data_IF_089375346687
#
_entry.id   IF_089375346687
#
_cell.length_a   1.000
_cell.length_b   1.000
_cell.length_c   1.000
_cell.angle_alpha   90.00
_cell.angle_beta   90.00
_cell.angle_gamma   90.00
#
_symmetry.space_group_name_H-M   'P 1'
#
loop_
_entity.id
_entity.type
_entity.pdbx_description
1 polymer ?
#
# COMPACT_ATOMS: atom_id res chain seq x y z
N UNK A 1 -18.72 2.64 10.55
CA UNK A 1 -17.96 3.39 10.77
C UNK A 1 -18.33 4.28 12.51
N UNK A 2 -17.19 3.97 13.33
CA UNK A 2 -17.20 3.96 14.82
C UNK A 2 -16.34 5.21 14.86
N UNK A 3 -16.91 5.67 16.15
CA UNK A 3 -15.98 7.20 17.21
C UNK A 3 -15.70 6.68 18.23
N UNK A 4 -14.60 6.19 18.36
CA UNK A 4 -13.53 5.46 19.50
C UNK A 4 -12.48 6.47 20.14
N UNK A 5 -11.68 6.13 21.20
CA UNK A 5 -10.51 6.28 21.59
C UNK A 5 -9.43 5.73 21.49
N UNK A 6 -7.86 6.11 21.40
CA UNK A 6 -6.92 5.23 21.64
C UNK A 6 -6.05 6.10 22.29
N UNK A 7 -5.24 5.53 23.41
CA UNK A 7 -4.63 5.79 23.58
C UNK A 7 -2.58 5.66 23.22
N UNK A 8 -2.01 6.66 23.20
CA UNK A 8 -0.54 6.09 22.80
C UNK A 8 0.37 5.81 23.62
N UNK A 9 0.56 4.16 23.83
CA UNK A 9 1.63 3.49 24.50
C UNK A 9 2.84 3.70 24.43
N UNK A 10 3.27 4.29 23.12
CA UNK A 10 4.76 4.15 22.72
C UNK A 10 4.66 4.73 21.42
N UNK A 11 6.01 5.50 20.90
CA UNK A 11 6.42 5.71 20.20
C UNK A 11 7.61 4.80 19.61
N UNK A 12 7.70 4.15 18.33
CA UNK A 12 7.98 3.00 17.51
C UNK A 12 9.05 4.11 16.55
N UNK A 13 10.36 2.75 16.55
CA UNK A 13 11.17 2.85 15.08
C UNK A 13 10.39 1.20 14.28
N UNK A 14 9.86 1.38 13.64
CA UNK A 14 9.30 0.53 13.03
C UNK A 14 10.95 -0.24 12.77
N UNK A 15 11.54 -1.77 12.70
CA UNK A 15 12.84 -2.09 12.38
C UNK A 15 13.34 -1.60 10.83
N UNK A 16 12.50 -1.13 10.04
CA UNK A 16 13.20 -0.27 9.09
C UNK A 16 13.59 1.02 9.06
N UNK A 17 13.41 1.09 10.46
CA UNK A 17 13.72 2.90 10.88
C UNK A 17 12.84 3.41 10.56
N UNK A 18 11.36 3.18 10.12
CA UNK A 18 10.35 3.97 10.18
C UNK A 18 9.75 4.23 11.48
N UNK A 19 9.22 5.53 11.96
CA UNK A 19 8.62 6.13 13.04
C UNK A 19 7.34 5.55 12.99
N UNK A 20 7.14 5.31 14.04
CA UNK A 20 5.28 4.49 14.27
C UNK A 20 4.50 5.23 15.37
N UNK A 21 3.78 4.96 15.90
CA UNK A 21 3.10 5.38 17.08
C UNK A 21 1.83 3.67 17.25
N UNK A 22 2.42 3.29 18.73
CA UNK A 22 1.86 2.26 19.20
C UNK A 22 0.54 2.73 19.98
N UNK A 23 -0.70 1.92 19.51
CA UNK A 23 -2.35 2.67 20.01
C UNK A 23 -2.71 1.76 20.73
N UNK A 24 -3.01 1.93 21.92
CA UNK A 24 -4.12 1.28 22.98
C UNK A 24 -5.56 1.96 22.52
N UNK A 25 -6.73 0.58 21.80
CA UNK A 25 -7.92 1.04 21.98
C UNK A 25 -8.77 -0.56 21.39
N UNK A 26 -10.12 -0.34 21.92
CA UNK A 26 -10.48 -1.79 21.67
C UNK A 26 -10.51 -2.42 19.96
N UNK A 27 -10.88 -3.71 20.46
CA UNK A 27 -10.58 -4.40 19.31
C UNK A 27 -11.38 -4.15 17.63
N UNK A 28 -11.97 -3.67 18.44
CA UNK A 28 -13.35 -2.75 16.75
C UNK A 28 -12.67 -1.51 16.04
N UNK A 29 -11.38 -1.05 17.13
CA UNK A 29 -11.36 -0.23 16.49
C UNK A 29 -10.10 -0.57 15.55
N UNK A 30 -9.11 -1.48 16.10
CA UNK A 30 -8.23 -2.01 14.71
C UNK A 30 -8.44 -2.21 13.51
N UNK A 31 -7.78 -1.74 12.40
CA UNK A 31 -8.52 -1.83 11.20
C UNK A 31 -7.48 -3.01 10.18
N UNK A 32 -8.35 -3.52 9.46
CA UNK A 32 -7.68 -4.28 9.19
C UNK A 32 -6.91 -4.49 8.29
N UNK A 33 -6.74 -5.21 7.07
CA UNK A 33 -5.38 -5.13 6.17
C UNK A 33 -5.95 -4.02 5.09
N UNK A 34 -5.30 -3.71 4.94
CA UNK A 34 -5.73 -2.33 3.96
C UNK A 34 -6.57 -0.91 4.49
N UNK A 35 -7.64 -1.30 5.66
CA UNK A 35 -8.46 0.01 5.68
C UNK A 35 -7.73 0.36 7.32
N UNK A 36 -7.85 2.16 6.58
CA UNK A 36 -7.48 2.59 7.64
C UNK A 36 -8.34 3.89 9.18
N UNK A 37 -7.35 4.51 9.92
CA UNK A 37 -8.34 5.08 10.79
C UNK A 37 -7.99 6.30 11.03
N UNK A 38 -8.72 7.33 11.44
CA UNK A 38 -8.64 9.09 10.91
C UNK A 38 -8.75 9.24 12.37
N UNK A 39 -7.26 9.29 12.71
CA UNK A 39 -6.97 10.13 14.10
C UNK A 39 -6.77 11.57 14.20
N UNK A 40 -7.83 12.16 15.51
CA UNK A 40 -7.40 13.48 15.86
C UNK A 40 -7.09 13.47 17.68
N UNK A 41 -5.70 14.67 17.88
CA UNK A 41 -5.51 14.86 19.42
C UNK A 41 -6.41 15.72 19.81
N UNK A 42 -7.33 15.70 20.80
CA UNK A 42 -8.34 16.69 21.21
C UNK A 42 -7.32 18.30 21.98
N UNK A 43 -8.04 19.19 21.11
CA UNK A 43 -7.32 20.01 21.60
C UNK A 43 -5.79 20.60 21.10
N UNK A 44 -5.47 19.83 20.45
CA UNK A 44 -4.50 19.93 19.73
C UNK A 44 -3.85 21.75 18.57
N UNK A 45 -5.49 21.81 18.04
CA UNK A 45 -5.74 23.36 17.32
C UNK A 45 -5.41 22.46 15.55
N UNK A 46 -5.45 20.91 15.71
CA UNK A 46 -5.35 20.35 14.37
C UNK A 46 -6.90 20.45 14.20
N UNK A 47 -6.44 21.08 12.53
CA UNK A 47 -8.20 21.36 11.87
C UNK A 47 -8.44 19.76 10.95
N UNK A 48 -7.70 18.59 10.75
CA UNK A 48 -8.19 17.57 10.15
C UNK A 48 -7.26 16.78 11.12
N UNK A 49 -8.11 15.55 10.51
CA UNK A 49 -7.46 14.06 11.07
C UNK A 49 -6.54 13.42 10.46
N UNK A 50 -5.89 12.54 11.17
CA UNK A 50 -4.64 11.60 10.14
C UNK A 50 -5.11 10.57 10.39
N UNK A 51 -4.37 10.25 8.50
CA UNK A 51 -5.00 8.63 8.36
C UNK A 51 -3.50 7.86 8.74
N UNK A 52 -3.92 6.85 9.38
CA UNK A 52 -3.34 5.77 10.01
C UNK A 52 -3.81 4.41 9.78
N UNK A 53 -2.62 3.71 9.48
CA UNK A 53 -2.92 2.22 8.62
C UNK A 53 -2.30 1.33 9.62
N UNK A 54 -3.17 0.22 10.21
CA UNK A 54 -1.76 -0.62 10.76
C UNK A 54 -0.64 -1.66 9.89
N UNK A 55 0.13 -1.51 10.58
CA UNK A 55 1.50 -2.20 9.79
C UNK A 55 1.74 -3.46 11.04
N UNK A 56 1.21 -3.64 12.45
CA UNK A 56 1.37 -4.45 12.80
C UNK A 56 -0.18 -4.96 14.19
N UNK A 57 -0.74 -6.05 14.25
CA UNK A 57 -1.70 -6.01 15.68
C UNK A 57 -0.57 -6.26 16.40
N UNK A 58 -1.27 -5.41 18.12
CA UNK A 58 -0.79 -5.85 19.03
C UNK A 58 -2.02 -6.34 19.92
N UNK A 59 -1.83 -7.19 21.59
CA UNK A 59 -2.46 -7.46 22.56
C UNK A 59 -3.60 -6.28 22.85
N UNK A 60 -3.11 -5.19 22.38
CA UNK A 60 -4.16 -3.72 23.44
C UNK A 60 -4.27 -3.03 22.03
N UNK A 61 -4.03 -3.05 21.08
CA UNK A 61 -4.49 -2.32 19.52
C UNK A 61 -3.36 -2.71 18.30
N UNK A 62 -2.67 -1.71 17.79
CA UNK A 62 -2.16 -1.50 16.61
C UNK A 62 -0.91 -0.87 16.42
N UNK A 63 0.56 -1.13 15.72
CA UNK A 63 1.46 0.16 15.08
C UNK A 63 0.93 0.18 13.86
N UNK A 64 0.99 2.02 13.91
CA UNK A 64 0.49 2.77 12.58
C UNK A 64 2.19 2.64 11.60
N UNK A 65 1.62 3.36 10.53
CA UNK A 65 2.60 3.42 8.96
C UNK A 65 2.88 5.01 9.16
N UNK A 66 2.86 5.52 10.41
CA UNK A 66 2.96 6.79 10.68
C UNK A 66 3.89 7.34 11.65
N UNK A 67 4.93 8.62 11.63
CA UNK A 67 5.37 9.02 12.67
C UNK A 67 4.40 9.66 13.74
N UNK A 68 4.69 10.39 14.57
CA UNK A 68 3.95 10.79 15.60
C UNK A 68 3.63 12.62 15.10
N UNK A 69 2.77 13.05 15.39
CA UNK A 69 2.40 14.88 14.87
C UNK A 69 3.34 15.49 15.92
N UNK A 70 3.50 16.47 15.90
CA UNK A 70 3.89 17.38 16.41
C UNK A 70 3.09 17.52 17.56
N UNK A 71 3.28 17.60 19.03
CA UNK A 71 2.62 17.89 19.62
C UNK A 71 1.86 16.35 20.54
N UNK A 72 1.55 15.17 19.82
CA UNK A 72 1.45 14.17 20.23
C UNK A 72 2.84 13.48 21.27
N UNK A 73 1.76 13.03 22.31
CA UNK A 73 2.76 12.42 23.91
C UNK A 73 2.14 10.76 24.37
N UNK A 74 3.34 10.59 25.02
CA UNK A 74 3.12 9.04 25.64
C UNK A 74 1.74 9.58 26.54
N UNK A 75 1.01 8.46 26.75
CA UNK A 75 -0.23 7.98 27.36
C UNK A 75 -1.32 9.57 26.63
N UNK A 76 -1.18 10.63 25.67
CA UNK A 76 -2.17 11.15 25.15
C UNK A 76 -3.30 9.83 24.49
N UNK A 77 -4.54 10.52 24.59
CA UNK A 77 -5.87 9.83 24.15
C UNK A 77 -6.52 10.82 22.96
N UNK A 78 -6.15 9.81 22.08
CA UNK A 78 -6.60 10.43 20.83
C UNK A 78 -8.23 9.65 20.42
N UNK A 79 -9.13 11.00 19.52
CA UNK A 79 -9.85 10.52 19.23
C UNK A 79 -10.14 9.96 17.78
N UNK A 80 -10.47 8.77 17.86
CA UNK A 80 -10.20 7.39 16.47
C UNK A 80 -12.11 8.05 15.59
N UNK A 81 -11.75 7.85 14.78
CA UNK A 81 -12.74 8.06 13.40
C UNK A 81 -12.40 6.59 12.69
N UNK A 82 -13.49 5.30 12.59
CA UNK A 82 -13.13 4.25 11.76
C UNK A 82 -12.99 2.91 12.58
N UNK A 83 -12.93 1.65 12.18
CA UNK A 83 -12.26 1.53 10.50
C UNK A 83 -12.74 2.21 9.79
N UNK A 84 -12.10 2.98 8.77
CA UNK A 84 -12.47 3.58 7.26
C UNK A 84 -12.52 2.99 5.68
N UNK A 85 -13.22 2.80 4.97
CA UNK A 85 -12.84 2.26 3.62
C UNK A 85 -13.17 0.82 3.70
N UNK A 86 -12.55 0.35 2.19
CA UNK A 86 -12.74 -1.06 2.28
C UNK A 86 -11.17 -1.50 2.72
N UNK A 87 -10.97 -2.64 3.10
CA UNK A 87 -9.87 -3.57 3.06
C UNK A 87 -9.26 -4.41 1.69
N UNK A 88 -7.95 -4.95 1.82
CA UNK A 88 -8.38 -6.06 1.11
C UNK A 88 -8.88 -7.35 1.27
N UNK A 89 -9.61 -7.92 0.41
CA UNK A 89 -10.30 -8.99 0.65
C UNK A 89 -9.95 -10.15 -0.29
N UNK A 90 -8.64 -11.12 0.16
CA UNK A 90 -8.19 -12.08 -0.63
C UNK A 90 -9.45 -13.50 -1.05
N UNK A 91 -9.81 -14.01 -2.10
CA UNK A 91 -10.60 -14.56 -2.48
C UNK A 91 -10.26 -16.22 -1.33
N UNK A 92 -10.90 -16.89 -1.24
CA UNK A 92 -10.86 -18.23 -0.02
C UNK A 92 -9.90 -19.15 -0.90
N UNK A 93 -9.82 -19.49 -2.30
CA UNK A 93 -9.64 -20.08 -2.75
C UNK A 93 -8.44 -19.90 -3.31
N UNK A 94 -7.56 -18.67 -2.92
CA UNK A 94 -6.22 -17.87 -3.21
C UNK A 94 -4.88 -18.63 -2.44
N UNK A 95 -4.15 -19.41 -3.33
CA UNK A 95 -2.76 -19.75 -2.31
C UNK A 95 -1.96 -19.54 -2.35
N UNK A 96 -1.35 -18.58 -3.58
CA UNK A 96 -0.36 -18.23 -4.15
C UNK A 96 -0.61 -16.52 -4.55
N UNK A 97 -0.03 -15.57 -3.25
CA UNK A 97 -0.23 -14.29 -3.11
C UNK A 97 1.04 -13.34 -3.74
N UNK A 98 0.63 -12.80 -4.20
CA UNK A 98 1.78 -11.94 -5.05
C UNK A 98 1.48 -10.69 -4.26
N UNK A 99 2.27 -10.02 -3.29
CA UNK A 99 2.34 -8.59 -3.04
C UNK A 99 3.12 -7.44 -3.49
N UNK A 100 2.85 -6.32 -3.45
CA UNK A 100 4.12 -5.47 -4.11
C UNK A 100 4.17 -3.98 -3.10
N UNK A 101 5.60 -3.44 -3.01
CA UNK A 101 4.98 -1.99 -2.24
C UNK A 101 5.99 -1.05 -3.37
N UNK A 102 5.10 -0.03 -3.81
CA UNK A 102 5.66 0.97 -5.41
C UNK A 102 6.11 2.46 -4.66
N UNK A 103 6.76 2.75 -4.09
CA UNK A 103 7.33 4.43 -3.81
C UNK A 103 6.91 4.62 -2.64
N UNK A 104 6.49 3.01 -1.64
CA UNK A 104 6.68 2.65 -0.56
C UNK A 104 7.42 1.95 0.35
N UNK A 105 7.39 2.26 1.66
CA UNK A 105 8.19 0.65 2.50
C UNK A 105 6.85 -0.35 2.34
N UNK A 106 7.30 -1.73 2.64
CA UNK A 106 5.91 -2.46 2.43
C UNK A 106 4.92 -2.72 3.77
N UNK A 107 5.36 -1.72 5.18
CA UNK A 107 5.40 -1.95 6.18
C UNK A 107 3.49 -1.95 6.60
N UNK A 108 2.99 -1.60 5.54
CA UNK A 108 0.96 -1.81 5.26
C UNK A 108 0.69 -2.77 5.02
N UNK A 109 1.65 -3.88 4.09
CA UNK A 109 0.88 -5.27 3.83
C UNK A 109 1.44 -6.27 4.48
N UNK A 110 2.14 -5.63 5.76
CA UNK A 110 2.31 -7.09 6.89
C UNK A 110 0.88 -7.52 7.52
N UNK A 111 0.08 -6.50 8.02
CA UNK A 111 -1.33 -7.52 8.41
C UNK A 111 -1.88 -8.53 7.11
N UNK A 112 -1.78 -7.98 5.78
CA UNK A 112 -1.83 -8.66 4.93
C UNK A 112 -1.31 -10.41 5.03
N UNK A 113 -0.11 -9.97 4.57
CA UNK A 113 1.12 -11.04 5.19
C UNK A 113 0.69 -12.00 6.25
N UNK A 114 0.40 -11.78 7.45
CA UNK A 114 -0.12 -12.20 8.52
C UNK A 114 -1.12 -13.00 8.19
N UNK A 115 -2.00 -12.23 7.17
CA UNK A 115 -3.60 -12.85 6.99
C UNK A 115 -3.17 -14.18 6.26
N UNK A 116 -2.64 -13.50 5.22
CA UNK A 116 -1.93 -14.93 4.25
C UNK A 116 -1.15 -16.14 4.70
N UNK A 117 -0.42 -16.06 5.59
CA UNK A 117 0.38 -17.37 6.08
C UNK A 117 -0.73 -17.90 7.21
N UNK A 118 -1.81 -17.29 7.75
CA UNK A 118 -2.96 -17.79 8.98
C UNK A 118 -3.62 -18.96 7.85
N UNK A 119 -3.73 -18.14 6.39
CA UNK A 119 -4.81 -18.92 5.75
C UNK A 119 -3.87 -20.33 5.40
N UNK A 120 -2.66 -20.40 5.37
CA UNK A 120 -1.68 -21.29 4.40
C UNK A 120 -1.30 -20.58 3.40
N UNK A 121 -1.13 -19.60 2.84
CA UNK A 121 -1.14 -19.14 1.34
C UNK A 121 0.50 -19.47 1.71
N UNK A 122 1.08 -19.53 0.12
CA UNK A 122 2.26 -18.80 0.36
C UNK A 122 2.43 -17.47 -0.43
N UNK A 123 3.25 -16.49 -0.08
CA UNK A 123 3.64 -15.87 -0.23
C UNK A 123 4.74 -15.05 -0.17
N UNK A 124 4.84 -14.22 -1.96
CA UNK A 124 5.77 -13.93 -2.42
C UNK A 124 5.81 -12.11 -1.98
N UNK A 125 6.78 -11.27 -1.81
CA UNK A 125 7.00 -10.13 -1.50
C UNK A 125 8.00 -9.56 -2.78
N UNK A 126 7.67 -8.16 -3.11
CA UNK A 126 8.18 -7.45 -4.08
C UNK A 126 8.55 -6.12 -2.97
N UNK A 127 9.40 -5.70 -3.21
CA UNK A 127 9.69 -4.13 -2.89
C UNK A 127 11.33 -3.58 -2.48
N UNK A 128 11.30 -2.55 -2.86
CA UNK A 128 12.52 -2.17 -2.53
C UNK A 128 13.18 -2.11 -1.27
N UNK A 129 12.36 -1.64 -0.10
CA UNK A 129 12.26 -1.88 1.29
C UNK A 129 11.75 -2.99 2.30
N UNK A 130 12.28 -3.51 2.19
CA UNK A 130 11.96 -5.06 2.73
C UNK A 130 11.64 -4.45 4.31
N UNK A 131 10.62 -4.63 5.01
CA UNK A 131 10.71 -4.24 6.57
C UNK A 131 11.06 -5.52 6.96
N UNK A 132 12.34 -5.11 8.31
CA UNK A 132 12.85 -6.39 8.64
C UNK A 132 12.04 -6.81 10.01
N UNK A 133 12.16 -8.21 10.17
CA UNK A 133 11.16 -8.78 10.97
C UNK A 133 10.10 -9.78 10.16
N UNK A 134 10.45 -9.49 9.04
CA UNK A 134 9.35 -10.84 7.73
C UNK A 134 9.32 -12.23 8.58
N UNK A 135 8.46 -12.84 8.48
CA UNK A 135 8.66 -14.35 8.58
C UNK A 135 9.20 -14.63 7.44
N UNK A 136 10.22 -15.47 7.91
CA UNK A 136 10.60 -16.39 6.86
C UNK A 136 10.03 -17.35 6.16
N UNK A 137 8.34 -17.33 5.95
CA UNK A 137 7.94 -18.30 5.03
C UNK A 137 7.61 -17.05 4.08
N UNK A 138 7.84 -16.03 3.87
CA UNK A 138 7.70 -14.91 2.95
C UNK A 138 8.55 -14.77 1.77
N UNK A 139 9.06 -15.09 0.62
CA UNK A 139 9.64 -15.03 -0.48
C UNK A 139 9.84 -13.38 -0.75
N UNK A 140 11.44 -12.95 -0.73
CA UNK A 140 11.74 -11.86 -1.29
C UNK A 140 11.76 -12.24 -2.82
N UNK A 141 10.93 -12.29 -3.60
CA UNK A 141 11.06 -11.69 -5.29
C UNK A 141 12.22 -10.90 -6.01
N UNK A 142 12.94 -10.96 -6.32
CA UNK A 142 13.71 -10.37 -7.71
C UNK A 142 12.85 -9.18 -8.80
N UNK A 143 12.22 -10.66 -9.37
CA UNK A 143 11.87 -10.53 -9.95
C UNK A 143 9.94 -10.21 -10.20
N UNK A 144 9.38 -9.04 -10.37
CA UNK A 144 8.10 -9.03 -10.03
C UNK A 144 7.22 -9.98 -10.94
N UNK A 145 7.54 -9.96 -12.43
CA UNK A 145 7.22 -10.46 -13.50
C UNK A 145 6.85 -12.30 -13.65
N UNK A 146 7.99 -12.72 -12.77
CA UNK A 146 7.78 -14.44 -12.36
C UNK A 146 6.68 -14.37 -10.84
N UNK A 147 6.98 -13.66 -10.36
CA UNK A 147 5.76 -13.96 -8.81
C UNK A 147 4.30 -13.50 -9.75
N UNK A 148 4.15 -12.43 -10.51
CA UNK A 148 3.24 -12.26 -11.29
C UNK A 148 2.45 -13.74 -11.64
N UNK A 149 3.53 -14.31 -12.86
CA UNK A 149 2.79 -15.30 -13.19
C UNK A 149 2.38 -16.42 -12.48
N UNK A 150 3.23 -16.24 -11.30
CA UNK A 150 2.82 -17.61 -10.18
C UNK A 150 2.13 -17.42 -9.63
N UNK A 151 1.19 -16.33 -9.24
CA UNK A 151 0.37 -15.91 -8.20
C UNK A 151 -1.48 -16.19 -8.73
N UNK A 152 -1.81 -16.32 -7.82
CA UNK A 152 -3.48 -16.84 -8.14
C UNK A 152 -3.94 -15.07 -7.52
N UNK A 153 -3.48 -14.51 -6.66
CA UNK A 153 -4.30 -13.02 -6.07
C UNK A 153 -2.53 -12.08 -5.87
N UNK A 154 -3.00 -10.97 -6.53
CA UNK A 154 -2.05 -9.60 -6.41
C UNK A 154 -2.69 -8.97 -5.75
N UNK A 155 -2.13 -8.56 -4.37
CA UNK A 155 -1.69 -6.72 -3.68
C UNK A 155 -0.82 -6.18 -4.25
N UNK A 156 -1.28 -5.20 -3.98
CA UNK A 156 -0.73 -3.39 -4.31
C UNK A 156 -0.49 -2.75 -3.45
N UNK A 157 0.57 -1.86 -2.45
CA UNK A 157 0.52 -0.53 -1.85
C UNK A 157 0.90 0.39 -3.20
N UNK A 158 0.90 0.94 -3.38
CA UNK A 158 1.14 2.22 -4.36
C UNK A 158 1.00 3.76 -3.70
N UNK A 159 2.00 4.73 -3.83
CA UNK A 159 2.02 5.81 -3.63
C UNK A 159 0.91 6.57 -4.75
N UNK A 160 0.15 7.44 -4.69
CA UNK A 160 -0.62 8.00 -5.41
C UNK A 160 0.02 8.64 -6.87
N UNK A 161 0.90 8.65 -6.79
CA UNK A 161 1.96 9.62 -7.88
C UNK A 161 2.18 8.26 -8.69
N UNK A 162 2.69 7.19 -7.89
CA UNK A 162 3.07 5.75 -9.01
C UNK A 162 1.59 5.08 -9.82
N UNK A 163 0.83 5.62 -9.55
CA UNK A 163 -0.43 5.23 -10.51
C UNK A 163 -0.09 4.88 -11.83
N UNK A 164 -0.07 6.55 -12.56
CA UNK A 164 0.52 6.30 -14.14
C UNK A 164 1.44 5.59 -14.43
N UNK A 165 2.72 5.11 -13.48
CA UNK A 165 3.45 3.93 -13.93
C UNK A 165 3.22 2.86 -13.80
N UNK A 166 2.27 2.23 -13.17
CA UNK A 166 1.64 0.99 -12.74
C UNK A 166 1.82 -0.13 -13.68
N UNK A 167 1.02 0.38 -14.84
CA UNK A 167 1.15 -0.63 -16.13
C UNK A 167 2.64 -0.86 -16.67
N UNK A 168 3.48 -0.03 -16.71
CA UNK A 168 4.87 -0.02 -16.89
C UNK A 168 5.89 -0.80 -16.30
N UNK A 169 5.79 -0.90 -14.75
CA UNK A 169 5.93 -1.45 -13.56
C UNK A 169 5.36 -3.11 -13.52
N UNK A 170 4.57 -3.21 -13.84
CA UNK A 170 3.80 -4.46 -13.75
C UNK A 170 3.95 -5.73 -14.69
N UNK A 171 3.83 -4.82 -16.14
CA UNK A 171 3.67 -5.62 -17.45
C UNK A 171 5.32 -4.89 -18.76
N UNK A 172 6.08 -4.90 -17.81
CA UNK A 172 7.52 -4.78 -18.42
C UNK A 172 7.51 -3.98 -19.73
N UNK A 173 6.62 -3.09 -19.78
CA UNK A 173 7.30 -2.25 -20.99
C UNK A 173 8.62 -1.63 -21.32
N UNK A 174 9.75 -2.07 -22.31
CA UNK A 174 11.06 -1.77 -21.62
C UNK A 174 11.42 -0.62 -22.05
N UNK A 175 10.66 0.62 -23.10
CA UNK A 175 10.94 1.33 -23.37
C UNK A 175 10.42 3.00 -23.05
N UNK A 176 10.15 3.22 -22.13
CA UNK A 176 10.01 4.46 -21.24
C UNK A 176 11.53 4.68 -20.37
N UNK A 177 12.06 5.58 -20.77
CA UNK A 177 13.33 5.68 -19.73
C UNK A 177 12.90 6.49 -18.76
N UNK A 178 13.40 5.59 -17.46
CA UNK A 178 13.09 5.81 -16.15
C UNK A 178 14.07 7.44 -15.83
N UNK A 179 13.80 8.59 -17.12
CA UNK A 179 14.55 9.67 -16.95
C UNK A 179 13.40 10.52 -16.54
N UNK A 180 13.27 10.79 -15.26
CA UNK A 180 13.16 11.89 -14.88
C UNK A 180 13.88 12.26 -13.44
N UNK A 181 14.66 13.34 -13.03
CA UNK A 181 15.19 13.24 -11.71
C UNK A 181 14.14 12.52 -10.23
N UNK A 182 14.07 11.35 -9.59
CA UNK A 182 12.93 11.51 -8.72
C UNK A 182 13.45 12.21 -7.25
N UNK A 183 12.78 12.99 -7.21
CA UNK A 183 13.28 14.22 -6.24
C UNK A 183 13.21 13.53 -4.71
N UNK A 184 13.11 11.97 -4.41
CA UNK A 184 13.36 11.65 -3.42
C UNK A 184 14.49 11.16 -3.28
N UNK A 185 15.69 10.92 -4.19
CA UNK A 185 16.60 10.04 -4.62
C UNK A 185 17.92 11.40 -5.07
N UNK A 186 17.65 12.17 -4.11
CA UNK A 186 18.73 13.46 -4.05
C UNK A 186 19.43 12.91 -3.12
N UNK A 187 20.27 11.77 -2.98
CA UNK A 187 21.40 11.54 -1.53
C UNK A 187 22.40 10.77 -3.09
N UNK A 188 24.08 11.23 -2.68
CA UNK A 188 24.83 11.17 -3.35
C UNK A 188 25.07 10.03 -3.22
N UNK A 189 24.81 8.83 -4.47
CA UNK A 189 25.11 7.70 -4.66
C UNK A 189 26.09 7.66 -5.11
N UNK A 190 27.60 7.02 -4.52
CA UNK A 190 28.29 7.09 -5.34
C UNK A 190 29.05 5.88 -6.09
N UNK A 191 28.55 5.50 -6.18
CA UNK A 191 28.63 3.50 -6.87
C UNK A 191 27.93 3.31 -8.21
N UNK A 192 27.34 4.47 -8.70
CA UNK A 192 26.45 3.94 -9.94
C UNK A 192 27.27 4.96 -11.80
N UNK A 193 28.64 4.63 -11.56
CA UNK A 193 29.78 5.07 -12.72
C UNK A 193 29.45 3.62 -13.62
N UNK A 194 28.75 2.49 -14.68
CA UNK A 194 29.16 2.32 -15.33
C UNK A 194 29.35 2.39 -16.65
N UNK A 195 29.79 1.69 -18.01
CA UNK A 195 29.93 2.71 -19.38
C UNK A 195 29.11 2.43 -19.81
N UNK A 196 28.54 3.11 -20.54
CA UNK A 196 26.74 2.56 -21.76
C UNK A 196 27.32 2.20 -22.55
N UNK A 197 27.06 1.18 -22.71
CA UNK A 197 26.85 0.55 -23.83
C UNK A 197 25.54 0.82 -24.00
N UNK A 198 25.59 1.67 -26.06
CA UNK A 198 24.66 1.54 -27.45
C UNK A 198 24.47 -0.11 -27.76
N UNK A 199 23.12 -0.01 -27.93
CA UNK A 199 22.56 -1.22 -29.02
C UNK A 199 21.44 -0.11 -29.89
N UNK A 200 21.70 0.25 -31.31
CA UNK A 200 20.98 0.35 -31.75
C UNK A 200 20.13 0.07 -32.57
N UNK A 201 18.92 0.24 -32.94
CA UNK A 201 17.75 0.00 -33.78
C UNK A 201 16.62 -1.25 -33.57
N UNK A 202 15.85 -0.86 -32.84
CA UNK A 202 14.36 -1.52 -33.11
C UNK A 202 13.33 -0.61 -32.87
N UNK A 203 12.80 -0.53 -34.43
CA UNK A 203 11.44 0.40 -34.29
C UNK A 203 10.03 -0.25 -33.75
N UNK A 204 9.81 0.73 -32.83
CA UNK A 204 8.35 0.60 -32.16
C UNK A 204 7.06 -0.34 -32.90
N UNK A 205 6.84 -1.43 -32.47
CA UNK A 205 5.82 -1.79 -33.26
C UNK A 205 4.22 -1.44 -32.40
N UNK A 206 3.21 -0.97 -33.27
CA UNK A 206 2.23 -0.38 -32.50
C UNK A 206 1.46 -1.93 -31.88
N UNK A 207 1.35 -2.06 -30.56
CA UNK A 207 0.50 -2.68 -29.78
C UNK A 207 -1.01 -2.13 -29.88
N UNK A 208 -1.85 -1.97 -30.81
CA UNK A 208 -3.34 -2.07 -31.28
C UNK A 208 -3.54 -3.68 -30.97
N UNK A 209 -3.53 -4.05 -29.83
CA UNK A 209 -4.30 -5.45 -29.54
C UNK A 209 -4.56 -5.31 -28.31
N UNK A 210 -5.71 -6.04 -27.69
CA UNK A 210 -5.88 -6.31 -26.76
C UNK A 210 -5.32 -7.27 -25.44
N UNK A 211 -4.52 -6.21 -24.35
CA UNK A 211 -3.93 -6.37 -23.71
C UNK A 211 -3.82 -8.33 -23.15
N UNK A 212 -2.76 -8.79 -23.73
CA UNK A 212 -2.60 -10.26 -23.82
C UNK A 212 -2.78 -11.10 -22.05
N UNK A 213 -2.43 -10.25 -21.15
CA UNK A 213 -2.75 -10.32 -20.06
C UNK A 213 -4.27 -10.48 -19.32
N UNK A 214 -5.44 -10.00 -20.08
CA UNK A 214 -6.71 -9.89 -19.96
C UNK A 214 -7.36 -11.29 -20.70
N UNK A 215 -6.29 -12.28 -21.55
CA UNK A 215 -6.83 -13.11 -22.57
C UNK A 215 -6.48 -14.72 -21.80
N UNK A 216 -5.64 -14.72 -20.93
CA UNK A 216 -4.89 -16.29 -20.62
C UNK A 216 -5.98 -16.49 -19.01
N UNK A 217 -5.63 -17.46 -18.63
CA UNK A 217 -6.40 -18.23 -16.88
C UNK A 217 -6.12 -16.97 -16.10
N UNK A 218 -4.57 -16.09 -16.62
CA UNK A 218 -4.63 -14.50 -15.78
C UNK A 218 -5.87 -13.24 -15.34
N UNK A 219 -6.57 -14.08 -16.88
CA UNK A 219 -7.96 -12.72 -16.42
C UNK A 219 -8.86 -13.15 -15.48
N UNK A 220 -8.40 -14.53 -14.60
CA UNK A 220 -9.70 -14.17 -13.77
C UNK A 220 -8.48 -14.41 -12.02
N UNK A 221 -7.58 -13.57 -12.72
CA UNK A 221 -6.48 -12.98 -11.13
C UNK A 221 -7.45 -11.67 -10.10
N UNK A 222 -7.95 -12.43 -8.99
CA UNK A 222 -7.95 -11.32 -7.86
C UNK A 222 -7.01 -10.51 -8.09
N UNK A 223 -7.10 -9.00 -8.02
CA UNK A 223 -5.92 -8.11 -8.20
C UNK A 223 -6.42 -6.70 -7.36
N UNK A 224 -5.76 -6.64 -6.47
CA UNK A 224 -6.40 -5.60 -5.80
C UNK A 224 -4.81 -4.10 -5.18
N UNK A 225 -5.12 -3.49 -4.95
CA UNK A 225 -4.75 -1.65 -5.31
C UNK A 225 -4.76 -1.14 -4.25
N UNK A 226 -4.05 -0.84 -2.92
CA UNK A 226 -4.05 -0.03 -1.91
C UNK A 226 -3.69 1.57 -2.72
N UNK A 227 -4.43 2.35 -2.26
CA UNK A 227 -3.97 4.11 -3.17
C UNK A 227 -5.03 5.00 -1.60
N UNK A 228 -3.85 5.47 -1.22
CA UNK A 228 -4.03 5.87 0.42
C UNK A 228 -4.22 7.30 -0.45
N UNK A 229 -4.78 8.09 -0.93
CA UNK A 229 -4.91 10.23 -1.15
C UNK A 229 -5.24 10.65 0.38
N UNK A 230 -4.82 11.80 0.69
CA UNK A 230 -5.48 11.87 2.21
C UNK A 230 -6.95 12.17 1.83
N UNK A 231 -7.18 11.98 3.16
CA UNK A 231 -8.32 10.92 3.43
C UNK A 231 -9.07 12.27 5.05
N UNK A 232 -8.97 13.68 4.56
CA UNK A 232 -9.62 14.35 5.71
C UNK A 232 -10.88 14.30 6.50
N UNK A 233 -11.70 14.05 5.81
CA UNK A 233 -13.54 14.01 6.64
C UNK A 233 -13.57 12.45 6.69
N UNK A 234 -13.14 11.49 6.12
CA UNK A 234 -13.66 9.84 6.21
C UNK A 234 -14.85 9.53 5.90
N UNK A 235 -15.73 10.36 5.22
CA UNK A 235 -17.18 10.64 4.89
C UNK A 235 -17.36 9.98 3.70
N UNK A 236 -16.64 10.75 2.70
CA UNK A 236 -16.85 10.45 1.37
C UNK A 236 -17.80 12.49 1.03
N UNK A 237 -17.54 12.86 2.11
CA UNK A 237 -18.23 14.20 1.50
C UNK A 237 -17.50 15.33 0.93
N UNK A 238 -16.19 15.17 1.16
CA UNK A 238 -15.17 16.69 1.03
C UNK A 238 -14.48 16.52 -0.48
N UNK A 239 -14.36 15.52 -0.81
CA UNK A 239 -14.17 15.05 -2.45
C UNK A 239 -12.42 15.03 -2.26
N UNK A 240 -11.75 15.50 -1.33
CA UNK A 240 -10.09 15.38 -1.40
C UNK A 240 -9.64 14.06 -1.38
N UNK A 241 -10.61 12.91 -1.41
CA UNK A 241 -10.01 11.54 -1.48
C UNK A 241 -10.74 10.82 -2.46
N UNK A 242 -10.99 11.71 -4.12
CA UNK A 242 -11.47 11.08 -5.15
C UNK A 242 -10.53 10.53 -5.50
N UNK A 243 -10.62 9.21 -6.48
CA UNK A 243 -9.59 8.48 -7.61
C UNK A 243 -10.83 8.72 -8.90
N UNK A 244 -10.01 8.48 -9.63
CA UNK A 244 -11.07 8.22 -11.10
C UNK A 244 -10.65 6.62 -11.61
N UNK A 245 -11.74 6.33 -11.74
CA UNK A 245 -12.11 4.84 -11.83
C UNK A 245 -13.01 4.91 -13.26
N UNK A 246 -13.06 3.50 -13.89
CA UNK A 246 -13.89 3.48 -15.21
C UNK A 246 -15.01 3.63 -15.02
N UNK A 247 -15.71 3.51 -13.91
CA UNK A 247 -17.38 4.20 -13.49
C UNK A 247 -17.59 5.33 -12.80
N UNK A 248 -16.84 6.41 -13.12
CA UNK A 248 -16.80 7.54 -12.61
C UNK A 248 -15.97 7.71 -11.45
N UNK A 249 -15.89 8.86 -10.97
CA UNK A 249 -15.53 8.83 -9.30
C UNK A 249 -15.41 7.99 -7.72
N UNK A 250 -14.65 7.70 -7.61
CA UNK A 250 -14.86 6.99 -6.42
C UNK A 250 -14.12 7.74 -5.12
N UNK A 251 -14.41 7.76 -3.91
CA UNK A 251 -14.08 7.75 -2.40
C UNK A 251 -12.82 7.19 -1.74
N UNK A 252 -12.01 7.54 -1.89
CA UNK A 252 -11.07 6.38 -0.78
C UNK A 252 -10.97 5.81 0.30
N UNK A 253 -11.93 6.97 1.34
CA UNK A 253 -12.57 6.74 2.70
C UNK A 253 -13.36 5.92 2.66
N UNK A 254 -14.58 5.92 1.64
CA UNK A 254 -15.89 4.67 1.51
C UNK A 254 -15.80 3.99 0.82
N UNK A 255 -15.28 3.98 -0.63
CA UNK A 255 -15.00 3.06 -1.94
C UNK A 255 -13.89 2.15 -1.74
N UNK A 256 -12.65 2.67 -1.25
CA UNK A 256 -11.54 2.66 -1.24
C UNK A 256 -11.12 2.26 0.60
N UNK A 257 -9.69 2.14 1.14
CA UNK A 257 -8.70 2.83 0.15
C UNK A 257 -7.90 1.52 -0.88
N UNK A 258 -8.77 0.39 -0.89
CA UNK A 258 -7.99 -0.81 -1.41
C UNK A 258 -9.54 -0.34 -2.99
N UNK A 259 -9.18 -0.73 -3.84
CA UNK A 259 -9.30 -1.07 -4.96
C UNK A 259 -9.33 -2.23 -5.87
N UNK A 260 -10.36 -2.53 -6.62
CA UNK A 260 -10.08 -3.36 -7.67
C UNK A 260 -9.33 -3.19 -8.80
N UNK A 261 -8.42 -3.86 -9.34
CA UNK A 261 -7.30 -3.23 -10.20
C UNK A 261 -8.14 -3.25 -11.56
N UNK A 262 -9.33 -3.89 -11.60
CA UNK A 262 -9.93 -3.73 -13.17
C UNK A 262 -10.77 -2.51 -13.18
N UNK A 263 -10.88 -1.96 -11.74
CA UNK A 263 -11.95 -1.08 -11.54
C UNK A 263 -11.34 0.52 -11.74
N UNK A 264 -10.33 0.61 -11.93
CA UNK A 264 -9.20 2.15 -12.22
C UNK A 264 -8.73 2.10 -13.44
N UNK A 265 -8.60 3.56 -13.47
CA UNK A 265 -8.63 4.10 -14.67
C UNK A 265 -7.23 4.28 -14.76
N UNK A 266 -6.14 3.81 -15.30
CA UNK A 266 -4.48 2.97 -15.57
C UNK A 266 -3.79 2.73 -16.28
#
# INVERSE_FOLDING_TARGET
MRRTKARIEAFTLEPAGEPGVRLACDAGAVPGPGQAVLALLPGSGQALRRVLFSTRRTSTGFTTDRPPEPGWRLGDELDLLGPVGRGFSPPDGARRWFLASLGRPASRLIPLIDLGLTRGAAVSLWTRHPPPGLPSQVELTPDPGEALAWSDYLALDIAPETLPRLRQILFGYPDLPLRGPDPLLRGPDPFLRGPASRRDGQTPVPLSGPDPFLRGPASRRAGQVLIAPPMPCGLGTCGACHLKAKRGWRCACTDGPVFELDELEW
#
